data_IF_025427192330
#
_entry.id   IF_025427192330
#
_cell.length_a   1.000
_cell.length_b   1.000
_cell.length_c   1.000
_cell.angle_alpha   90.00
_cell.angle_beta   90.00
_cell.angle_gamma   90.00
#
_symmetry.space_group_name_H-M   'P 1'
#
loop_
_entity.id
_entity.type
_entity.pdbx_description
1 polymer ?
#
# COMPACT_ATOMS: atom_id res chain seq x y z
N UNK A 1 -37.89 18.79 -45.16
CA UNK A 1 -38.61 18.66 -43.92
C UNK A 1 -37.77 17.50 -43.16
N UNK A 2 -36.12 17.95 -42.58
CA UNK A 2 -35.10 17.13 -41.76
C UNK A 2 -36.14 16.58 -40.22
N UNK A 3 -35.50 15.02 -40.61
CA UNK A 3 -35.97 14.05 -39.06
C UNK A 3 -35.08 14.95 -38.18
N UNK A 4 -35.61 15.19 -37.09
CA UNK A 4 -34.61 16.00 -36.16
C UNK A 4 -33.88 14.77 -34.93
N UNK A 5 -34.29 13.06 -35.34
CA UNK A 5 -33.56 12.44 -34.38
C UNK A 5 -32.59 11.16 -35.13
N UNK A 6 -31.75 12.20 -36.00
CA UNK A 6 -30.24 11.93 -36.49
C UNK A 6 -28.81 12.39 -35.51
N UNK A 7 -28.94 12.12 -34.17
CA UNK A 7 -28.00 11.93 -33.67
C UNK A 7 -27.20 11.82 -34.00
N UNK A 8 -25.96 12.98 -34.41
CA UNK A 8 -24.24 12.93 -34.66
C UNK A 8 -23.91 11.65 -33.64
N UNK A 9 -23.44 10.42 -34.21
CA UNK A 9 -22.79 9.51 -33.26
C UNK A 9 -21.19 9.96 -32.85
N UNK A 10 -20.36 11.11 -33.64
CA UNK A 10 -19.08 11.73 -33.19
C UNK A 10 -19.43 12.96 -32.85
N UNK A 11 -20.89 13.46 -32.06
CA UNK A 11 -20.81 14.65 -30.89
C UNK A 11 -20.65 14.21 -29.67
N UNK A 12 -19.59 15.31 -29.32
CA UNK A 12 -18.93 15.06 -28.08
C UNK A 12 -20.23 15.69 -26.79
N UNK A 13 -20.24 14.62 -25.99
CA UNK A 13 -20.97 14.78 -24.97
C UNK A 13 -21.28 16.52 -24.72
N UNK A 14 -22.03 17.12 -24.43
CA UNK A 14 -22.05 18.07 -23.58
C UNK A 14 -22.37 17.87 -22.70
N UNK A 15 -22.50 18.70 -21.45
CA UNK A 15 -23.18 18.89 -19.85
C UNK A 15 -24.26 19.94 -20.74
N UNK A 16 -25.41 20.22 -19.92
CA UNK A 16 -26.50 21.35 -19.97
C UNK A 16 -26.46 22.37 -19.89
N UNK A 17 -25.20 23.07 -19.70
CA UNK A 17 -24.25 24.48 -20.01
C UNK A 17 -23.95 24.67 -21.34
N UNK A 18 -23.50 23.67 -22.31
CA UNK A 18 -23.04 23.61 -23.77
C UNK A 18 -21.69 23.00 -23.38
N UNK A 19 -20.80 22.76 -21.55
CA UNK A 19 -19.44 22.92 -21.84
C UNK A 19 -19.16 21.39 -22.33
N UNK A 20 -18.02 21.27 -23.08
CA UNK A 20 -17.32 19.88 -23.64
C UNK A 20 -17.11 19.05 -22.20
N UNK A 21 -17.83 17.99 -22.18
CA UNK A 21 -17.60 16.94 -21.23
C UNK A 21 -16.39 16.53 -21.50
N UNK A 22 -15.02 16.20 -20.47
CA UNK A 22 -13.72 15.88 -21.10
C UNK A 22 -14.65 13.90 -21.10
N UNK A 23 -14.10 13.42 -22.42
CA UNK A 23 -13.82 11.79 -22.20
C UNK A 23 -13.95 11.42 -20.89
N UNK A 24 -14.72 10.23 -20.18
CA UNK A 24 -14.07 9.86 -19.29
C UNK A 24 -13.54 8.63 -19.43
N UNK A 25 -12.42 8.37 -19.21
CA UNK A 25 -11.60 7.58 -19.33
C UNK A 25 -11.69 5.76 -19.27
N UNK A 26 -12.52 5.27 -20.39
CA UNK A 26 -13.36 3.85 -20.31
C UNK A 26 -11.98 2.98 -19.65
N UNK A 27 -12.33 2.53 -19.14
CA UNK A 27 -10.88 1.53 -18.67
C UNK A 27 -11.52 -0.12 -18.97
N UNK A 28 -11.23 -0.07 -20.03
CA UNK A 28 -11.51 -1.55 -20.33
C UNK A 28 -11.03 -2.75 -19.28
N UNK A 29 -11.93 -4.04 -19.15
CA UNK A 29 -11.79 -4.87 -18.58
C UNK A 29 -10.05 -5.27 -18.84
N UNK A 30 -9.28 -5.68 -19.92
CA UNK A 30 -8.02 -5.61 -20.55
C UNK A 30 -7.24 -5.00 -19.56
N UNK A 31 -7.22 -3.60 -20.08
CA UNK A 31 -6.62 -2.39 -19.12
C UNK A 31 -6.58 -2.33 -17.57
N UNK A 32 -7.55 -3.54 -17.23
CA UNK A 32 -8.00 -3.28 -15.58
C UNK A 32 -6.79 -3.96 -14.75
N UNK A 33 -6.79 -5.43 -15.72
CA UNK A 33 -5.99 -6.69 -15.66
C UNK A 33 -5.01 -6.30 -15.40
N UNK A 34 -4.24 -5.66 -16.61
CA UNK A 34 -2.86 -5.03 -17.04
C UNK A 34 -2.44 -4.36 -16.06
N UNK A 35 -3.01 -3.46 -15.50
CA UNK A 35 -2.74 -2.45 -14.64
C UNK A 35 -2.63 -3.14 -13.26
N UNK A 36 -3.36 -4.09 -12.96
CA UNK A 36 -2.72 -4.69 -11.46
C UNK A 36 -2.12 -5.68 -11.19
N UNK A 37 -1.93 -6.16 -12.54
CA UNK A 37 -0.97 -7.00 -12.70
C UNK A 37 0.64 -5.76 -12.37
N UNK A 38 0.87 -5.01 -13.26
CA UNK A 38 1.82 -4.16 -12.89
C UNK A 38 2.28 -3.45 -11.63
N UNK A 39 0.61 -3.62 -10.52
CA UNK A 39 0.83 -2.85 -9.60
C UNK A 39 1.26 -3.89 -8.58
N UNK A 40 1.18 -5.10 -8.28
CA UNK A 40 1.62 -6.60 -7.78
C UNK A 40 3.37 -6.57 -8.35
N UNK A 41 3.04 -6.50 -9.40
CA UNK A 41 5.11 -6.72 -9.72
C UNK A 41 5.83 -5.28 -9.55
N UNK A 42 5.49 -4.42 -9.51
CA UNK A 42 6.06 -3.55 -9.05
C UNK A 42 6.02 -3.88 -6.93
N UNK A 43 4.88 -3.30 -6.67
CA UNK A 43 5.19 -4.12 -4.93
C UNK A 43 5.68 -5.33 -5.05
N UNK A 44 5.83 -6.71 -5.92
CA UNK A 44 6.80 -7.51 -5.15
C UNK A 44 8.56 -7.03 -5.46
N UNK A 45 8.51 -6.24 -6.18
CA UNK A 45 9.96 -5.75 -6.61
C UNK A 45 10.03 -4.81 -5.42
N UNK A 46 9.36 -3.95 -4.97
CA UNK A 46 10.24 -3.43 -3.52
C UNK A 46 9.96 -4.26 -2.93
N UNK A 47 9.47 -5.50 -2.54
CA UNK A 47 9.70 -6.30 -1.40
C UNK A 47 10.97 -6.96 -1.38
N UNK A 48 11.25 -7.43 -2.62
CA UNK A 48 12.59 -7.69 -3.09
C UNK A 48 13.97 -6.54 -2.35
N UNK A 49 13.59 -5.55 -3.04
CA UNK A 49 14.39 -4.28 -2.70
C UNK A 49 14.33 -3.74 -1.21
N UNK A 50 13.15 -3.96 -0.50
CA UNK A 50 13.30 -4.23 1.13
C UNK A 50 14.42 -5.23 1.82
N UNK A 51 13.66 -5.92 1.19
CA UNK A 51 14.36 -7.48 2.20
C UNK A 51 15.69 -7.89 1.52
N UNK A 52 16.33 -7.33 0.53
CA UNK A 52 17.83 -7.53 0.40
C UNK A 52 18.48 -6.55 0.78
N UNK A 53 17.69 -5.10 0.69
CA UNK A 53 18.41 -4.25 2.18
C UNK A 53 18.51 -4.38 3.46
N UNK A 54 17.36 -5.14 3.70
CA UNK A 54 17.37 -5.54 5.59
C UNK A 54 18.43 -6.91 5.57
N UNK A 55 18.32 -7.58 4.86
CA UNK A 55 19.84 -8.80 5.06
C UNK A 55 21.07 -7.95 4.79
N UNK A 56 21.52 -7.38 4.43
CA UNK A 56 22.37 -6.50 4.12
C UNK A 56 22.99 -5.86 5.42
N UNK A 57 22.06 -5.29 5.65
CA UNK A 57 21.65 -4.16 7.20
C UNK A 57 22.19 -5.71 8.40
N UNK A 58 21.26 -6.67 8.46
CA UNK A 58 21.44 -7.99 9.20
C UNK A 58 23.22 -8.10 9.58
N UNK A 59 23.58 -8.00 8.26
CA UNK A 59 25.24 -8.65 8.48
C UNK A 59 26.34 -7.36 8.25
N UNK A 60 25.78 -6.37 8.47
CA UNK A 60 26.46 -5.27 8.51
C UNK A 60 26.41 -3.87 9.88
N UNK A 61 27.01 -4.37 10.62
CA UNK A 61 27.37 -3.64 11.96
C UNK A 61 27.37 -2.22 11.88
N UNK A 62 27.93 -1.81 10.33
CA UNK A 62 28.00 -0.35 10.44
C UNK A 62 26.84 0.39 10.00
N UNK A 63 26.10 -0.39 9.28
CA UNK A 63 24.72 0.20 8.25
C UNK A 63 23.67 -0.20 9.41
N UNK A 64 23.69 -1.57 11.09
CA UNK A 64 23.37 -1.22 11.82
C UNK A 64 23.29 0.19 12.50
N UNK A 65 24.52 0.72 12.99
CA UNK A 65 24.58 1.69 13.98
C UNK A 65 24.18 3.00 13.12
N UNK A 66 24.47 2.69 12.05
CA UNK A 66 23.63 4.24 10.66
C UNK A 66 22.29 4.31 10.80
N UNK A 67 22.04 2.96 10.71
CA UNK A 67 20.29 2.66 10.74
C UNK A 67 19.68 3.34 12.62
N UNK A 68 20.36 2.95 13.30
CA UNK A 68 20.25 3.20 14.87
C UNK A 68 19.90 4.63 15.06
N UNK A 69 21.21 5.18 14.88
CA UNK A 69 21.71 6.13 14.94
C UNK A 69 20.65 7.28 14.41
N UNK A 70 19.82 6.83 13.03
CA UNK A 70 19.07 8.41 12.22
C UNK A 70 17.76 7.29 12.45
N UNK A 71 17.32 6.60 12.89
CA UNK A 71 16.00 5.72 12.87
C UNK A 71 14.81 7.68 13.06
N UNK A 72 14.95 8.07 13.63
CA UNK A 72 13.58 8.84 13.82
C UNK A 72 13.99 9.99 12.43
N UNK A 73 14.95 10.06 12.07
CA UNK A 73 15.40 10.35 10.28
C UNK A 73 14.87 9.78 9.65
N UNK A 74 14.80 8.50 9.57
CA UNK A 74 14.80 7.48 8.68
C UNK A 74 12.99 7.85 8.55
N UNK A 75 12.53 7.73 9.63
CA UNK A 75 10.80 7.36 9.57
C UNK A 75 9.98 8.54 9.14
N UNK A 76 10.47 9.90 9.57
CA UNK A 76 10.06 10.93 9.04
C UNK A 76 10.43 11.05 7.39
N UNK A 77 11.50 10.69 6.78
CA UNK A 77 12.02 10.53 5.84
C UNK A 77 10.77 9.38 4.73
N UNK A 78 10.99 8.44 5.61
CA UNK A 78 10.14 7.67 4.85
C UNK A 78 8.33 7.84 4.17
N UNK A 79 7.65 8.66 5.85
CA UNK A 79 6.27 8.98 6.08
C UNK A 79 6.52 10.40 4.80
N UNK A 80 7.74 11.28 4.95
CA UNK A 80 7.29 11.75 3.15
C UNK A 80 7.45 11.57 2.21
N UNK A 81 8.30 10.73 2.58
CA UNK A 81 8.26 9.88 0.66
C UNK A 81 7.15 9.04 0.55
N UNK A 82 6.08 8.38 1.32
CA UNK A 82 5.20 8.16 0.87
C UNK A 82 3.91 8.74 0.42
N UNK A 83 3.60 10.04 1.52
CA UNK A 83 2.97 11.17 1.56
C UNK A 83 3.33 12.29 0.00
N UNK A 84 4.80 12.15 -0.15
CA UNK A 84 5.17 12.99 -1.52
C UNK A 84 4.57 12.37 -2.61
N UNK A 85 5.17 11.06 -3.02
CA UNK A 85 4.34 10.22 -4.25
C UNK A 85 2.96 10.38 -4.09
N UNK A 86 2.05 10.26 -3.22
CA UNK A 86 0.98 9.93 -2.99
C UNK A 86 -0.08 11.15 -3.82
N UNK A 87 0.25 12.00 -2.81
CA UNK A 87 0.01 13.70 -3.28
C UNK A 87 0.71 14.19 -4.60
N UNK A 88 1.79 14.05 -4.48
CA UNK A 88 2.78 14.80 -6.02
C UNK A 88 2.54 14.02 -7.25
N UNK A 89 1.95 12.87 -7.05
CA UNK A 89 1.86 11.62 -8.42
C UNK A 89 1.43 12.69 -9.96
N UNK A 90 0.68 13.49 -9.52
CA UNK A 90 0.25 14.44 -10.88
C UNK A 90 1.01 15.24 -11.09
N UNK A 91 1.88 15.61 -10.54
CA UNK A 91 2.69 16.74 -10.78
C UNK A 91 4.08 16.06 -11.33
N UNK A 92 4.80 14.99 -11.27
CA UNK A 92 5.54 14.10 -11.41
C UNK A 92 5.26 12.74 -12.63
N UNK A 93 6.74 12.61 -13.32
CA UNK A 93 6.48 11.61 -14.22
C UNK A 93 6.64 9.94 -13.33
N UNK A 94 6.00 9.39 -14.21
CA UNK A 94 5.72 7.87 -13.65
C UNK A 94 7.04 7.62 -13.10
N UNK A 95 8.67 7.16 -14.13
CA UNK A 95 9.71 7.00 -13.62
C UNK A 95 9.94 7.63 -12.57
N UNK A 96 9.69 9.28 -12.61
CA UNK A 96 10.33 9.45 -11.49
C UNK A 96 9.41 9.10 -10.19
N UNK A 97 8.16 9.01 -9.97
CA UNK A 97 7.49 8.18 -9.33
C UNK A 97 8.07 6.59 -8.56
N UNK A 98 8.29 5.94 -9.61
CA UNK A 98 8.97 4.39 -9.74
C UNK A 98 10.02 4.58 -8.70
N UNK A 99 10.81 5.49 -8.96
CA UNK A 99 12.09 5.76 -8.87
C UNK A 99 12.31 6.17 -7.19
N UNK A 100 11.32 6.85 -6.62
CA UNK A 100 10.82 6.89 -5.44
C UNK A 100 10.26 6.27 -4.57
N UNK A 101 9.40 5.35 -5.18
CA UNK A 101 8.61 3.93 -4.64
C UNK A 101 9.93 3.38 -4.47
N UNK A 102 11.22 3.12 -5.18
CA UNK A 102 12.14 2.04 -4.63
C UNK A 102 12.91 3.04 -3.73
N UNK A 103 13.34 4.14 -3.72
CA UNK A 103 14.49 4.64 -2.77
C UNK A 103 13.56 4.50 -1.45
N UNK A 104 12.05 4.84 -1.10
CA UNK A 104 11.15 4.45 0.07
C UNK A 104 10.96 2.76 0.64
N UNK A 105 11.28 2.02 -0.83
CA UNK A 105 10.90 0.49 -0.41
C UNK A 105 12.72 0.24 0.30
N UNK A 106 14.12 0.62 -0.06
CA UNK A 106 15.25 0.94 0.58
C UNK A 106 15.78 1.23 1.78
N UNK A 107 14.61 2.40 1.83
CA UNK A 107 14.96 3.09 2.98
C UNK A 107 13.90 2.21 4.18
N UNK A 108 12.99 1.81 3.66
CA UNK A 108 12.49 0.90 4.55
C UNK A 108 13.05 -0.41 5.05
N UNK A 109 13.82 -1.10 4.18
CA UNK A 109 14.38 -1.69 4.15
C UNK A 109 15.74 -1.59 5.29
N UNK A 110 16.51 -0.44 5.41
CA UNK A 110 16.97 -0.71 6.67
C UNK A 110 16.57 -0.33 7.93
N UNK A 111 15.18 0.27 8.37
CA UNK A 111 14.08 -0.05 9.62
C UNK A 111 13.67 -1.51 9.72
N UNK A 112 13.50 -2.19 8.59
CA UNK A 112 12.57 -3.57 8.55
C UNK A 112 14.47 -4.13 9.02
N UNK A 113 15.62 -3.97 8.51
CA UNK A 113 16.61 -4.82 9.39
C UNK A 113 17.05 -4.94 10.99
N UNK A 114 16.63 -3.44 11.33
CA UNK A 114 16.95 -3.55 12.57
C UNK A 114 15.94 -4.10 13.25
N UNK A 115 14.44 -3.95 13.02
CA UNK A 115 13.38 -4.46 13.67
C UNK A 115 13.70 -6.44 13.53
N UNK A 116 13.57 -7.21 12.38
CA UNK A 116 13.87 -8.81 12.27
C UNK A 116 14.84 -8.87 12.71
N UNK A 117 15.89 -8.38 13.21
CA UNK A 117 17.49 -8.27 13.52
C UNK A 117 17.23 -9.34 15.37
N UNK A 118 16.28 -8.03 15.63
CA UNK A 118 15.08 -8.19 17.08
C UNK A 118 14.23 -9.22 17.38
N UNK A 119 13.92 -10.31 16.54
CA UNK A 119 13.19 -10.94 16.17
C UNK A 119 14.23 -12.78 16.35
N UNK A 120 13.47 -13.96 16.80
CA UNK A 120 13.90 -15.30 15.95
C UNK A 120 13.86 -15.42 14.72
N UNK A 121 14.57 -15.77 13.50
CA UNK A 121 14.52 -16.68 12.84
C UNK A 121 13.03 -17.11 12.45
N UNK A 122 12.66 -18.28 13.14
CA UNK A 122 11.43 -18.87 12.67
C UNK A 122 9.94 -17.85 13.29
N UNK A 123 10.25 -16.77 13.90
CA UNK A 123 8.90 -15.79 14.19
C UNK A 123 8.85 -15.35 12.83
N UNK A 124 10.38 -14.87 12.20
CA UNK A 124 10.14 -13.98 10.74
C UNK A 124 9.62 -14.83 9.98
N UNK A 125 10.08 -16.00 9.80
CA UNK A 125 9.52 -16.65 9.24
C UNK A 125 8.10 -16.98 8.67
N UNK A 126 7.47 -17.40 10.13
CA UNK A 126 6.35 -17.66 10.70
C UNK A 126 5.20 -16.55 10.74
N UNK A 127 5.74 -15.19 10.28
CA UNK A 127 4.94 -13.74 10.16
C UNK A 127 5.08 -13.78 8.98
N UNK A 128 5.78 -14.00 8.31
CA UNK A 128 6.47 -13.92 6.01
C UNK A 128 4.89 -14.78 5.80
N UNK A 129 4.92 -15.99 6.26
CA UNK A 129 4.13 -16.68 5.97
C UNK A 129 3.05 -16.65 6.16
N UNK A 130 2.51 -16.07 7.11
CA UNK A 130 1.14 -16.03 7.96
C UNK A 130 0.56 -14.59 6.77
N UNK A 131 1.54 -13.62 6.49
CA UNK A 131 1.36 -12.04 5.93
C UNK A 131 1.16 -12.17 4.89
N UNK A 132 2.09 -13.30 3.81
CA UNK A 132 1.69 -13.74 2.59
C UNK A 132 0.38 -14.60 2.28
N UNK A 133 0.07 -15.03 3.18
CA UNK A 133 -1.62 -15.93 3.37
C UNK A 133 -2.43 -15.08 3.33
N UNK A 134 -2.74 -13.91 4.24
CA UNK A 134 -3.48 -13.64 4.51
C UNK A 134 -3.69 -12.25 3.26
N UNK A 135 -2.78 -11.56 3.26
CA UNK A 135 -2.16 -10.69 1.90
C UNK A 135 -3.25 -11.51 0.59
N UNK A 136 -2.67 -12.66 0.06
CA UNK A 136 -3.26 -13.13 -0.41
C UNK A 136 -4.61 -13.46 -0.65
N UNK A 137 -5.24 -14.20 0.37
CA UNK A 137 -6.76 -14.48 0.54
C UNK A 137 -7.76 -13.01 0.34
N UNK A 138 -6.88 -12.05 1.02
CA UNK A 138 -7.69 -10.75 0.78
C UNK A 138 -7.61 -9.67 -0.49
N UNK A 139 -6.35 -10.30 -1.31
CA UNK A 139 -6.34 -9.65 -2.77
C UNK A 139 -7.44 -10.65 -3.50
N UNK A 140 -7.70 -11.86 -3.58
CA UNK A 140 -8.57 -13.04 -4.25
C UNK A 140 -9.76 -12.52 -3.86
N UNK A 141 -10.17 -12.07 -2.62
CA UNK A 141 -10.88 -11.87 -2.15
C UNK A 141 -11.83 -10.62 -2.64
N UNK A 142 -10.82 -9.59 -2.75
CA UNK A 142 -11.20 -7.91 -3.84
C UNK A 142 -10.95 -8.10 -5.49
N UNK A 143 -10.46 -9.19 -5.75
CA UNK A 143 -10.66 -9.08 -7.19
C UNK A 143 -12.08 -9.98 -7.47
N UNK A 144 -12.61 -10.82 -6.61
CA UNK A 144 -13.57 -11.72 -7.21
C UNK A 144 -15.06 -11.04 -6.41
N UNK A 145 -15.39 -10.22 -5.02
CA UNK A 145 -15.84 -9.86 -4.81
C UNK A 145 -17.01 -8.94 -5.37
N UNK A 146 -18.46 -9.10 -5.76
CA UNK A 146 -19.32 -8.20 -6.12
C UNK A 146 -19.58 -7.43 -5.60
N UNK A 147 -19.48 -7.54 -4.25
CA UNK A 147 -19.60 -6.37 -3.05
C UNK A 147 -18.86 -5.06 -3.09
N UNK A 148 -19.68 -3.79 -2.91
CA UNK A 148 -18.60 -2.79 -2.40
C UNK A 148 -18.20 -2.23 -1.29
N UNK A 149 -16.67 -2.37 -1.49
CA UNK A 149 -16.05 -1.95 -0.39
C UNK A 149 -15.59 -1.18 0.10
N UNK A 150 -16.17 -0.12 0.04
CA UNK A 150 -15.95 1.23 0.05
C UNK A 150 -16.22 1.84 1.50
N UNK A 151 -17.53 1.28 1.87
CA UNK A 151 -17.70 1.29 3.77
C UNK A 151 -16.19 0.78 4.37
N UNK A 152 -16.00 -0.44 3.86
CA UNK A 152 -15.09 -1.35 4.44
C UNK A 152 -13.91 -0.79 4.74
N UNK A 153 -13.26 -0.18 3.33
CA UNK A 153 -12.18 0.65 3.27
C UNK A 153 -12.33 1.91 3.90
N UNK A 154 -13.01 2.66 4.22
CA UNK A 154 -13.50 3.80 4.96
C UNK A 154 -13.28 3.50 6.74
N UNK A 155 -14.28 2.19 6.90
CA UNK A 155 -14.08 1.91 8.63
C UNK A 155 -12.49 1.58 8.92
N UNK A 156 -11.62 1.24 7.75
CA UNK A 156 -10.56 0.07 7.73
C UNK A 156 -9.24 1.23 8.36
N UNK A 157 -9.05 2.33 7.20
CA UNK A 157 -8.54 3.21 7.29
C UNK A 157 -8.84 4.41 8.34
N UNK A 158 -9.98 4.85 8.95
CA UNK A 158 -10.69 5.33 10.36
C UNK A 158 -9.98 3.89 11.49
N UNK A 159 -9.54 3.33 11.53
CA UNK A 159 -9.25 1.74 12.25
C UNK A 159 -7.80 2.12 12.30
N UNK A 160 -7.04 2.41 11.34
CA UNK A 160 -5.45 2.64 11.35
C UNK A 160 -5.20 3.85 11.86
N UNK A 161 -6.04 5.19 11.88
CA UNK A 161 -5.31 6.15 12.25
C UNK A 161 -5.63 6.11 14.08
N UNK A 162 -6.91 4.85 14.18
CA UNK A 162 -6.98 4.93 15.82
C UNK A 162 -5.71 4.00 16.35
N UNK A 163 -5.26 3.05 15.56
CA UNK A 163 -4.07 2.11 16.06
C UNK A 163 -3.25 2.97 16.03
N UNK A 164 -2.80 4.26 14.86
CA UNK A 164 -1.69 4.84 15.39
C UNK A 164 -1.91 5.77 16.49
N UNK A 165 -2.64 6.36 17.06
CA UNK A 165 -3.00 6.98 18.34
C UNK A 165 -2.80 5.73 19.40
N UNK A 166 -3.16 4.59 19.40
CA UNK A 166 -3.27 3.85 20.46
C UNK A 166 -1.59 3.43 20.58
N UNK A 167 -0.94 3.26 19.16
CA UNK A 167 0.47 3.35 19.67
C UNK A 167 1.03 4.18 20.18
N UNK A 168 0.68 5.03 19.80
CA UNK A 168 1.57 6.48 19.93
C UNK A 168 1.43 6.68 21.93
N UNK A 169 0.50 6.41 22.19
CA UNK A 169 -0.01 5.92 23.78
C UNK A 169 1.04 5.24 24.44
N UNK A 170 0.74 4.05 23.83
CA UNK A 170 1.40 3.21 24.11
C UNK A 170 3.59 2.83 24.28
N UNK A 171 3.72 3.71 23.60
CA UNK A 171 5.24 4.24 24.09
C UNK A 171 5.30 4.74 25.60
N UNK A 172 4.31 5.20 25.98
CA UNK A 172 4.45 5.73 27.27
C UNK A 172 4.23 4.38 28.22
N UNK A 173 3.10 4.38 28.21
CA UNK A 173 2.10 2.96 29.35
C UNK A 173 3.16 1.64 29.29
N UNK A 174 3.89 1.05 27.85
CA UNK A 174 4.24 -0.04 27.68
C UNK A 174 3.91 -1.55 27.92
N UNK A 175 2.56 -1.12 27.29
CA UNK A 175 1.92 -2.58 27.88
C UNK A 175 2.08 -3.90 27.42
N UNK A 176 2.27 -4.77 26.96
CA UNK A 176 2.62 -5.70 26.17
C UNK A 176 1.40 -6.02 25.49
N UNK A 177 -0.05 -6.33 26.81
CA UNK A 177 -1.01 -6.37 26.54
C UNK A 177 -1.93 -5.38 25.16
N UNK A 178 -1.51 -4.29 25.49
CA UNK A 178 -2.26 -3.57 24.54
C UNK A 178 -1.26 -3.41 23.19
N UNK A 179 0.01 -4.16 23.49
CA UNK A 179 0.72 -3.98 21.92
C UNK A 179 0.12 -5.29 21.10
N UNK A 180 -0.33 -6.62 21.97
CA UNK A 180 -0.72 -8.09 21.58
C UNK A 180 -2.68 -7.11 20.58
N UNK A 181 -3.17 -6.68 21.52
CA UNK A 181 -4.55 -5.95 21.07
C UNK A 181 -4.38 -5.25 19.86
N UNK A 182 -3.60 -4.44 19.61
CA UNK A 182 -3.11 -3.31 18.83
C UNK A 182 -2.64 -4.29 17.21
N UNK A 183 -1.96 -5.47 17.81
CA UNK A 183 -1.23 -6.03 16.55
C UNK A 183 -2.63 -7.32 15.66
N UNK A 184 -3.29 -7.79 16.73
CA UNK A 184 -4.51 -7.99 16.61
C UNK A 184 -5.20 -7.48 15.30
N UNK A 185 -5.78 -6.11 15.89
CA UNK A 185 -6.65 -5.38 15.26
C UNK A 185 -6.23 -4.39 14.13
N UNK A 186 -4.32 -4.76 13.97
CA UNK A 186 -3.51 -4.07 13.17
C UNK A 186 -3.95 -5.14 11.77
N UNK A 187 -3.68 -6.27 12.35
CA UNK A 187 -3.83 -7.78 11.04
C UNK A 187 -5.58 -7.45 10.58
N UNK A 188 -6.22 -7.71 11.03
CA UNK A 188 -7.92 -7.61 10.93
C UNK A 188 -7.73 -6.01 9.71
N UNK A 189 -7.44 -4.99 10.11
CA UNK A 189 -7.67 -3.83 9.44
C UNK A 189 -7.00 -3.65 8.23
N UNK A 190 -5.29 -4.42 8.26
CA UNK A 190 -4.96 -3.93 6.85
C UNK A 190 -5.31 -4.92 5.91
N UNK A 191 -5.31 -6.43 6.48
CA UNK A 191 -6.33 -7.56 5.79
C UNK A 191 -7.52 -6.75 4.93
N UNK A 192 -8.16 -6.27 5.51
CA UNK A 192 -9.41 -5.67 5.38
C UNK A 192 -9.11 -4.02 4.06
N UNK A 193 -8.51 -3.57 4.49
CA UNK A 193 -7.53 -2.51 3.57
C UNK A 193 -7.08 -3.31 2.22
N UNK A 194 -6.04 -4.16 2.08
CA UNK A 194 -5.67 -5.02 1.16
C UNK A 194 -6.83 -5.39 0.16
N UNK A 195 -8.01 -5.98 0.59
CA UNK A 195 -9.21 -6.72 -0.56
C UNK A 195 -9.75 -5.44 -0.54
N UNK A 196 -9.79 -4.03 -0.50
CA UNK A 196 -10.15 -2.89 -0.93
C UNK A 196 -9.66 -2.47 -1.56
N UNK A 197 -8.14 -2.24 -1.79
CA UNK A 197 -7.58 -1.90 -2.15
C UNK A 197 -7.37 -2.48 -3.51
N UNK A 198 -7.57 -3.61 -3.52
CA UNK A 198 -7.45 -4.54 -4.74
C UNK A 198 -8.42 -3.70 -5.54
N UNK A 199 -9.41 -4.13 -5.13
CA UNK A 199 -10.85 -3.99 -5.61
C UNK A 199 -10.96 -2.41 -6.34
N UNK A 200 -9.92 -1.22 -5.42
CA UNK A 200 -10.31 -0.32 -6.24
C UNK A 200 -9.44 0.17 -7.32
N UNK A 201 -8.20 -0.90 -7.07
CA UNK A 201 -7.48 -1.18 -8.20
C UNK A 201 -7.90 -1.55 -9.68
N UNK A 202 -8.25 -2.38 -9.43
CA UNK A 202 -9.04 -3.26 -10.60
C UNK A 202 -10.23 -2.47 -11.21
N UNK A 203 -10.58 -1.78 -10.01
CA UNK A 203 -12.11 -0.73 -10.72
C UNK A 203 -11.72 0.51 -11.74
N UNK A 204 -10.15 0.29 -11.63
CA UNK A 204 -9.62 1.44 -12.45
C UNK A 204 -9.82 2.71 -11.86
N UNK A 205 -10.23 3.02 -9.97
CA UNK A 205 -9.89 4.08 -9.88
C UNK A 205 -8.68 5.00 -9.25
N UNK A 206 -7.60 4.00 -9.33
CA UNK A 206 -6.56 4.90 -9.45
C UNK A 206 -6.09 5.67 -11.15
N UNK A 207 -6.75 5.11 -11.64
CA UNK A 207 -6.29 5.49 -13.23
C UNK A 207 -6.82 6.79 -13.56
N UNK A 208 -8.70 7.17 -12.83
CA UNK A 208 -8.95 8.18 -13.04
C UNK A 208 -8.75 9.48 -12.12
N UNK A 209 -7.53 9.06 -11.23
CA UNK A 209 -7.34 9.99 -10.31
C UNK A 209 -6.25 10.92 -11.41
N UNK A 210 -4.98 9.31 -12.04
CA UNK A 210 -4.27 10.48 -11.78
C UNK A 210 -4.02 10.42 -13.61
N UNK A 211 -5.07 10.48 -14.24
CA UNK A 211 -4.90 10.19 -15.60
C UNK A 211 -3.83 9.40 -16.39
N UNK A 212 -3.41 8.51 -15.83
CA UNK A 212 -2.72 7.55 -16.32
C UNK A 212 -2.47 6.26 -16.07
N UNK A 213 -2.53 5.08 -16.46
CA UNK A 213 -2.20 3.51 -16.25
C UNK A 213 -0.65 3.75 -15.32
N UNK A 214 0.49 4.15 -15.51
CA UNK A 214 1.85 3.69 -15.36
C UNK A 214 1.56 4.65 -13.95
N UNK A 215 1.08 5.69 -13.82
CA UNK A 215 1.34 6.46 -12.42
C UNK A 215 0.08 6.03 -11.41
N UNK A 216 -1.04 5.27 -11.89
CA UNK A 216 -2.27 4.42 -11.06
C UNK A 216 -0.95 3.47 -11.18
N UNK A 217 -0.51 2.62 -11.45
CA UNK A 217 0.31 1.42 -11.49
C UNK A 217 1.06 1.86 -10.50
N UNK A 218 2.11 2.79 -10.65
CA UNK A 218 2.76 3.39 -9.00
C UNK A 218 2.40 3.25 -7.60
N UNK A 219 1.19 4.04 -7.50
CA UNK A 219 0.26 4.33 -6.38
C UNK A 219 -0.59 2.81 -5.85
N UNK A 220 -0.69 2.26 -7.07
CA UNK A 220 -1.29 0.67 -6.65
C UNK A 220 -0.03 -0.12 -5.95
N UNK A 221 1.14 -0.09 -6.58
CA UNK A 221 2.22 -1.04 -5.76
C UNK A 221 2.40 0.02 -4.55
N UNK A 222 1.98 0.92 -4.15
CA UNK A 222 3.10 1.96 -2.71
C UNK A 222 1.55 1.58 -1.68
N UNK A 223 0.63 1.62 -2.33
CA UNK A 223 -0.76 0.63 -1.21
C UNK A 223 -0.49 -0.43 -0.61
N UNK A 224 -0.07 -1.34 -2.46
CA UNK A 224 -0.13 -3.03 -1.85
C UNK A 224 0.73 -3.50 -1.04
N UNK A 225 2.40 -2.64 -1.29
CA UNK A 225 3.12 -2.79 -0.46
C UNK A 225 3.01 -2.09 0.82
N UNK A 226 2.73 -0.92 1.39
CA UNK A 226 2.14 -0.92 2.58
C UNK A 226 1.48 -1.56 3.47
N UNK A 227 0.32 -1.78 2.60
CA UNK A 227 -0.86 -3.03 2.85
C UNK A 227 0.01 -4.27 3.81
N UNK A 228 1.13 -4.79 2.93
CA UNK A 228 1.91 -6.42 3.26
C UNK A 228 3.10 -5.90 4.28
N UNK A 229 3.30 -4.59 4.26
CA UNK A 229 4.19 -4.18 5.34
C UNK A 229 3.90 -4.32 6.77
N UNK A 230 2.67 -3.80 6.63
CA UNK A 230 2.48 -3.37 7.93
C UNK A 230 1.32 -4.76 8.38
N UNK A 231 0.92 -5.27 7.42
CA UNK A 231 0.57 -6.65 7.88
C UNK A 231 2.00 -7.85 8.68
N UNK A 232 2.76 -7.83 7.60
CA UNK A 232 3.82 -7.79 8.45
C UNK A 232 4.36 -8.00 9.57
N UNK A 233 4.70 -6.65 9.88
CA UNK A 233 5.03 -6.31 11.49
C UNK A 233 3.90 -6.46 11.90
N UNK A 234 2.76 -6.35 12.03
CA UNK A 234 1.55 -6.82 13.12
C UNK A 234 1.80 -8.63 13.32
N UNK A 235 1.56 -8.71 12.16
CA UNK A 235 1.86 -10.81 12.18
C UNK A 235 3.29 -10.97 13.06
N UNK A 236 4.48 -10.20 12.61
CA UNK A 236 6.14 -10.66 13.53
C UNK A 236 5.93 -10.40 14.81
N UNK A 237 5.04 -9.13 15.35
CA UNK A 237 4.86 -8.62 17.11
C UNK A 237 3.79 -10.09 17.95
N UNK A 238 3.20 -10.27 17.03
CA UNK A 238 2.33 -11.86 17.40
C UNK A 238 3.05 -12.79 17.64
N UNK A 239 3.61 -13.12 16.66
CA UNK A 239 4.67 -14.65 16.53
C UNK A 239 6.00 -14.05 17.60
N UNK A 240 6.33 -12.89 17.34
CA UNK A 240 7.65 -12.44 18.31
C UNK A 240 7.47 -12.49 19.68
N UNK A 241 5.99 -12.35 20.02
CA UNK A 241 6.04 -11.56 21.63
C UNK A 241 5.63 -12.89 22.69
N UNK A 242 5.36 -13.95 21.99
CA UNK A 242 5.16 -15.37 22.68
C UNK A 242 6.66 -16.56 23.29
N UNK A 243 7.49 -15.32 23.29
CA UNK A 243 8.92 -16.32 23.49
C UNK A 243 9.91 -15.27 25.18
N UNK A 244 8.44 -15.09 26.08
CA UNK A 244 8.95 -13.89 27.50
C UNK A 244 8.14 -15.21 28.33
#
# INVERSE_FOLDING_TARGET
>A
MSDPRVTNPYANPTTATGTPVAPAIVVDRRTSIAFLSHAFLWMFVGLLVSAGVAFVVGESRQLQQFAEGNLLMLLIAQVALAFGISLGINKMSATLALGLFFVYAASLGLTLGLIIGSYPQASVVSAFLSASAMFGAAAVYGTVTKRDLSSIGAIAFMGIIGILVASLINIFFASSELTWIISIVGVVLFTALTAYDVQKIQQGALVQMTGSVEKAAVIGALRLYLDFVNLFLFMLRLFGGGSR
#
